data_IF_012949395022
#
_entry.id   IF_012949395022
#
_cell.length_a   1.000
_cell.length_b   1.000
_cell.length_c   1.000
_cell.angle_alpha   90.00
_cell.angle_beta   90.00
_cell.angle_gamma   90.00
#
_symmetry.space_group_name_H-M   'P 1'
#
loop_
_entity.id
_entity.type
_entity.pdbx_description
1 polymer ?
#
# COMPACT_ATOMS: atom_id res chain seq x y z
N UNK A 1 8.93 -20.89 -17.91
CA UNK A 1 8.84 -21.22 -16.19
C UNK A 1 9.11 -20.44 -15.59
N UNK A 2 8.42 -20.28 -14.61
CA UNK A 2 8.85 -19.44 -13.28
C UNK A 2 9.20 -20.38 -12.18
N UNK A 3 10.64 -20.28 -11.09
CA UNK A 3 11.30 -20.56 -10.74
C UNK A 3 10.98 -20.16 -9.07
N UNK A 4 10.90 -21.37 -8.27
CA UNK A 4 10.51 -20.93 -6.90
C UNK A 4 11.91 -20.42 -6.33
N UNK A 5 11.83 -19.24 -5.92
CA UNK A 5 13.33 -19.63 -4.63
C UNK A 5 13.01 -20.24 -3.28
N UNK A 6 13.80 -21.29 -3.13
CA UNK A 6 13.34 -22.30 -2.42
C UNK A 6 13.74 -21.40 -0.74
N UNK A 7 14.61 -20.26 -0.58
CA UNK A 7 15.01 -19.22 0.61
C UNK A 7 13.58 -18.80 0.74
N UNK A 8 12.81 -18.11 -0.15
CA UNK A 8 11.80 -17.04 0.40
C UNK A 8 10.69 -18.42 0.51
N UNK A 9 10.49 -19.26 -0.26
CA UNK A 9 9.27 -20.20 -0.11
C UNK A 9 9.87 -20.76 1.26
N UNK A 10 10.57 -21.12 1.84
CA UNK A 10 10.82 -21.67 3.33
C UNK A 10 10.91 -20.78 4.52
N UNK A 11 10.95 -19.53 4.26
CA UNK A 11 10.49 -18.58 4.82
C UNK A 11 8.84 -18.25 5.08
N UNK A 12 8.70 -18.17 3.72
CA UNK A 12 6.89 -18.20 3.99
C UNK A 12 6.41 -19.02 4.84
N UNK A 13 6.83 -20.31 4.34
CA UNK A 13 6.19 -21.76 4.75
C UNK A 13 6.32 -21.35 6.34
N UNK A 14 7.30 -21.05 7.04
CA UNK A 14 7.76 -20.80 8.12
C UNK A 14 7.05 -19.61 9.20
N UNK A 15 6.74 -18.71 8.69
CA UNK A 15 5.70 -17.74 9.28
C UNK A 15 4.22 -18.65 8.70
N UNK A 16 3.93 -19.36 7.89
CA UNK A 16 2.64 -19.38 7.40
C UNK A 16 2.22 -20.71 9.09
N UNK A 17 2.78 -21.13 9.43
CA UNK A 17 2.71 -21.99 10.51
C UNK A 17 2.37 -21.11 11.80
N UNK A 18 2.82 -20.27 11.59
CA UNK A 18 2.45 -19.34 13.11
C UNK A 18 2.56 -18.06 12.24
N UNK A 19 1.23 -17.56 11.90
CA UNK A 19 1.01 -16.05 11.13
C UNK A 19 0.98 -15.10 12.01
N UNK A 20 2.06 -14.03 11.76
CA UNK A 20 2.11 -12.89 12.32
C UNK A 20 2.14 -11.52 11.57
N UNK A 21 1.92 -10.57 11.97
CA UNK A 21 1.67 -8.85 11.13
C UNK A 21 2.90 -8.47 12.54
N UNK A 22 3.83 -8.81 13.09
CA UNK A 22 4.94 -7.83 13.53
C UNK A 22 5.76 -7.92 12.92
N UNK A 23 6.26 -6.30 13.01
CA UNK A 23 7.57 -6.06 11.76
C UNK A 23 8.63 -6.83 12.09
N UNK A 24 8.91 -7.72 12.93
CA UNK A 24 10.15 -8.37 13.45
C UNK A 24 10.43 -9.47 13.09
N UNK A 25 8.81 -10.23 12.49
CA UNK A 25 9.66 -11.54 11.53
C UNK A 25 10.15 -11.42 10.68
N UNK A 26 10.77 -12.68 10.56
CA UNK A 26 11.81 -12.46 9.23
C UNK A 26 11.60 -12.24 8.05
N UNK A 27 10.10 -13.01 7.96
CA UNK A 27 9.21 -12.55 6.34
C UNK A 27 9.00 -11.36 6.42
N UNK A 28 8.35 -10.78 7.41
CA UNK A 28 7.83 -9.04 6.98
C UNK A 28 9.07 -8.24 7.25
N UNK A 29 10.40 -8.76 7.70
CA UNK A 29 11.32 -7.57 7.63
C UNK A 29 11.93 -7.03 6.63
N UNK A 30 11.83 -8.56 6.11
CA UNK A 30 12.37 -8.73 4.55
C UNK A 30 11.40 -7.51 3.75
N UNK A 31 10.26 -8.13 3.80
CA UNK A 31 9.08 -7.18 2.87
C UNK A 31 9.01 -6.11 3.26
N UNK A 32 9.28 -5.38 4.44
CA UNK A 32 9.76 -3.70 4.60
C UNK A 32 10.91 -3.59 4.30
N UNK A 33 11.97 -3.89 4.23
CA UNK A 33 13.27 -3.59 4.03
C UNK A 33 13.07 -3.39 2.43
N UNK A 34 12.83 -4.55 1.86
CA UNK A 34 13.09 -4.45 0.37
C UNK A 34 11.69 -3.74 -0.42
N UNK A 35 10.64 -3.77 -0.04
CA UNK A 35 9.85 -3.47 -0.60
C UNK A 35 8.65 -2.36 -0.31
N UNK A 36 8.04 -2.61 1.00
CA UNK A 36 7.36 -1.74 1.80
C UNK A 36 7.98 -0.08 1.88
N UNK A 37 9.01 -0.19 2.57
CA UNK A 37 9.67 1.28 2.69
C UNK A 37 9.83 2.11 1.37
N UNK A 38 11.02 1.53 0.23
CA UNK A 38 11.22 2.15 -0.94
C UNK A 38 9.47 2.15 -1.93
N UNK A 39 8.73 1.33 -1.86
CA UNK A 39 7.17 2.18 -2.19
C UNK A 39 6.60 2.92 -1.76
N UNK A 40 6.79 3.54 -0.11
CA UNK A 40 5.95 4.43 0.48
C UNK A 40 6.83 5.93 0.64
N UNK A 41 8.39 5.73 0.37
CA UNK A 41 8.98 7.16 0.00
C UNK A 41 8.35 7.87 -0.93
N UNK A 42 7.85 9.13 -0.55
CA UNK A 42 7.95 9.61 -1.04
C UNK A 42 8.22 11.01 -0.74
N UNK A 43 8.07 12.26 -1.27
CA UNK A 43 8.78 13.69 -0.99
C UNK A 43 8.21 14.83 -0.08
N UNK A 44 6.97 14.24 0.35
CA UNK A 44 6.81 14.69 2.09
C UNK A 44 6.73 13.06 2.91
N UNK A 45 7.93 13.21 3.90
CA UNK A 45 8.32 11.75 4.32
C UNK A 45 7.36 11.38 5.52
N UNK A 46 6.71 12.74 6.41
CA UNK A 46 5.89 12.87 7.38
C UNK A 46 4.80 12.04 6.88
N UNK A 47 3.76 12.19 5.76
CA UNK A 47 2.58 12.00 5.02
C UNK A 47 3.37 10.57 4.70
N UNK A 48 4.27 9.98 4.14
CA UNK A 48 4.27 8.73 3.84
C UNK A 48 4.61 7.99 5.44
N UNK A 49 4.62 8.23 6.44
CA UNK A 49 5.04 7.70 7.68
C UNK A 49 3.69 7.43 7.89
N UNK A 50 2.81 8.01 7.94
CA UNK A 50 1.07 8.49 8.27
C UNK A 50 0.54 7.37 7.29
N UNK A 51 0.75 7.17 6.36
CA UNK A 51 0.32 6.31 5.29
C UNK A 51 0.70 4.69 5.74
N UNK A 52 2.13 4.66 6.30
CA UNK A 52 2.39 3.36 6.35
C UNK A 52 1.43 2.92 7.86
N UNK A 53 1.64 3.91 8.75
CA UNK A 53 0.94 2.86 10.34
C UNK A 53 -0.77 2.87 9.95
N UNK A 54 -1.16 4.05 9.29
CA UNK A 54 -2.71 3.63 8.42
C UNK A 54 -3.26 2.22 7.93
N UNK A 55 -2.09 1.84 6.92
CA UNK A 55 -2.30 0.90 6.19
C UNK A 55 -2.08 -0.08 7.34
N UNK A 56 -1.19 -0.28 8.36
CA UNK A 56 -0.74 -1.05 8.97
C UNK A 56 -2.06 -1.28 10.27
N UNK A 57 -2.54 -0.21 10.87
CA UNK A 57 -3.78 -0.77 11.49
C UNK A 57 -5.22 -0.45 10.56
N UNK A 58 -4.69 -0.90 9.20
CA UNK A 58 -6.02 -1.06 8.72
C UNK A 58 -7.13 0.31 8.54
N UNK A 59 -6.76 1.65 8.63
CA UNK A 59 -7.49 2.48 9.27
C UNK A 59 -7.13 3.58 7.82
N UNK A 60 -6.21 3.68 6.82
CA UNK A 60 -6.03 4.09 5.76
C UNK A 60 -7.37 4.14 4.84
N UNK A 61 -8.22 5.19 4.09
CA UNK A 61 -9.30 4.67 3.18
C UNK A 61 -8.78 5.60 1.80
N UNK A 62 -8.96 5.21 0.91
CA UNK A 62 -8.71 5.08 -0.30
C UNK A 62 -10.02 5.72 -1.24
N UNK A 63 -10.87 6.86 -1.72
CA UNK A 63 -11.92 7.35 -2.11
C UNK A 63 -11.68 7.87 -3.76
N UNK A 64 -12.70 7.64 -4.81
CA UNK A 64 -12.64 8.03 -6.12
C UNK A 64 -13.04 9.45 -5.45
N UNK A 65 -12.72 10.38 -6.23
CA UNK A 65 -12.94 11.74 -6.26
C UNK A 65 -14.59 11.95 -7.18
N UNK A 66 -15.45 12.10 -6.42
CA UNK A 66 -16.76 12.32 -7.35
C UNK A 66 -17.12 13.74 -7.74
N UNK A 67 -17.83 14.03 -8.84
CA UNK A 67 -18.18 15.27 -9.42
C UNK A 67 -18.49 16.48 -8.31
N UNK A 68 -18.79 16.06 -7.34
CA UNK A 68 -19.18 17.00 -6.29
C UNK A 68 -18.30 17.91 -5.26
N UNK A 69 -17.89 18.77 -5.24
CA UNK A 69 -16.75 20.16 -4.71
C UNK A 69 -16.81 19.44 -3.43
N UNK A 70 -16.21 19.01 -2.42
CA UNK A 70 -16.11 19.04 -0.78
C UNK A 70 -16.40 19.99 -0.57
N UNK A 71 -16.85 20.61 1.13
CA UNK A 71 -17.23 21.93 1.92
C UNK A 71 -15.60 22.43 1.98
N UNK A 72 -15.49 22.95 1.81
CA UNK A 72 -13.62 23.77 1.98
C UNK A 72 -13.73 23.53 3.32
N UNK A 73 -13.01 22.86 3.68
CA UNK A 73 -12.28 22.99 4.81
C UNK A 73 -11.28 24.21 5.41
N UNK A 74 -11.29 24.66 6.24
CA UNK A 74 -10.43 25.67 6.47
C UNK A 74 -9.06 25.46 6.53
N UNK A 75 -7.87 26.72 5.79
CA UNK A 75 -6.71 26.61 5.72
C UNK A 75 -5.41 25.82 5.75
N UNK A 76 -5.98 24.48 6.05
CA UNK A 76 -4.67 23.03 5.80
C UNK A 76 -4.38 22.57 4.65
N UNK A 77 -5.37 23.77 3.04
CA UNK A 77 -5.24 22.94 1.95
C UNK A 77 -4.26 23.42 1.19
N UNK A 78 -3.28 23.81 1.62
CA UNK A 78 -2.02 24.01 0.64
C UNK A 78 -1.14 22.06 1.09
N UNK A 79 -1.04 21.77 1.90
CA UNK A 79 -0.61 20.27 2.49
C UNK A 79 -1.84 19.00 2.02
N UNK A 80 -2.85 19.74 1.80
CA UNK A 80 -3.68 18.47 1.63
C UNK A 80 -3.78 17.93 0.24
N UNK A 81 -2.88 18.97 -0.74
CA UNK A 81 -3.07 18.98 -2.24
C UNK A 81 -4.38 19.36 -2.83
N UNK A 82 -4.90 18.81 -4.01
CA UNK A 82 -5.60 19.06 -5.01
C UNK A 82 -6.07 18.42 -6.30
N UNK A 83 -7.32 18.57 -6.30
CA UNK A 83 -7.79 17.76 -7.27
C UNK A 83 -6.22 18.16 -9.01
N UNK A 84 -5.26 19.12 -8.91
CA UNK A 84 -4.34 19.06 -9.60
C UNK A 84 -3.02 18.98 -9.13
N UNK A 85 -2.88 18.60 -7.54
CA UNK A 85 -1.75 18.94 -7.16
C UNK A 85 -1.67 17.72 -6.61
N UNK A 86 -0.15 16.31 -6.01
CA UNK A 86 -0.30 15.64 -5.08
C UNK A 86 0.22 16.05 -4.08
N UNK A 87 -0.96 15.65 -2.77
CA UNK A 87 -0.30 15.94 -1.39
C UNK A 87 1.08 15.12 -1.02
N UNK A 88 1.45 14.31 -1.77
CA UNK A 88 2.31 13.29 -1.72
C UNK A 88 4.03 13.75 -2.75
N UNK A 89 3.64 14.11 -3.60
CA UNK A 89 4.80 14.23 -4.75
C UNK A 89 5.38 15.54 -4.95
N UNK A 90 3.61 16.29 -4.50
CA UNK A 90 3.97 17.91 -4.64
C UNK A 90 3.83 18.04 -6.19
N UNK A 91 3.47 16.92 -6.87
CA UNK A 91 3.62 17.54 -8.33
C UNK A 91 2.47 17.69 -9.19
N UNK A 92 2.55 18.73 -10.00
CA UNK A 92 1.25 18.92 -10.66
C UNK A 92 0.81 18.02 -11.50
N UNK A 93 -0.15 17.09 -11.28
CA UNK A 93 -1.05 16.12 -11.91
C UNK A 93 -2.60 15.92 -12.01
N UNK A 94 -3.58 15.56 -12.39
CA UNK A 94 -4.61 15.43 -11.87
C UNK A 94 -5.15 14.21 -11.30
N UNK A 95 -5.43 14.69 -10.18
CA UNK A 95 -6.06 13.69 -8.69
C UNK A 95 -7.21 13.09 -8.68
N UNK A 96 -7.54 12.09 -9.17
CA UNK A 96 -8.86 11.49 -9.37
C UNK A 96 -9.44 11.01 -8.10
N UNK A 97 -8.52 11.06 -6.72
CA UNK A 97 -8.40 9.70 -6.10
C UNK A 97 -7.94 10.61 -4.46
N UNK A 98 -8.82 10.38 -3.69
CA UNK A 98 -8.06 11.16 -2.37
C UNK A 98 -8.26 10.16 -1.09
N UNK A 99 -7.26 9.88 0.18
CA UNK A 99 -6.99 9.26 0.92
C UNK A 99 -7.47 9.70 2.20
N UNK A 100 -7.59 9.32 2.84
CA UNK A 100 -8.17 9.38 4.58
C UNK A 100 -7.51 8.79 5.59
N UNK A 101 -7.08 9.22 6.56
CA UNK A 101 -6.82 8.59 7.91
C UNK A 101 -7.72 8.33 8.83
N UNK A 102 -8.12 7.21 9.36
CA UNK A 102 -8.97 6.55 10.06
C UNK A 102 -10.62 7.48 10.00
N UNK A 103 -10.74 8.49 10.91
CA UNK A 103 -11.98 9.36 11.20
C UNK A 103 -11.20 10.56 11.28
N UNK A 104 -10.40 11.29 10.88
CA UNK A 104 -9.37 12.56 10.13
C UNK A 104 -10.58 13.45 9.75
N UNK A 105 -10.82 14.78 9.68
CA UNK A 105 -11.56 15.09 8.65
C UNK A 105 -10.75 15.66 7.62
N UNK A 106 -9.69 15.05 7.19
CA UNK A 106 -9.05 15.85 6.37
C UNK A 106 -8.47 14.86 5.69
N UNK A 107 -8.66 15.27 4.19
CA UNK A 107 -8.48 14.39 3.11
C UNK A 107 -7.27 14.72 2.29
N UNK A 108 -6.53 14.10 1.73
CA UNK A 108 -5.36 14.31 0.85
C UNK A 108 -5.50 13.58 -0.73
N UNK A 109 -5.41 14.66 -1.50
CA UNK A 109 -5.18 14.26 -3.34
C UNK A 109 -4.42 13.59 -3.73
N UNK A 110 -4.50 12.43 -4.35
CA UNK A 110 -3.01 11.76 -4.63
C UNK A 110 -3.16 11.23 -5.80
N UNK A 111 -1.88 11.39 -6.57
CA UNK A 111 -1.75 11.17 -7.78
C UNK A 111 -2.18 10.01 -8.36
N UNK A 112 -2.30 9.17 -9.56
CA UNK A 112 -2.36 7.79 -10.03
C UNK A 112 -1.37 7.12 -9.38
N UNK A 113 -0.42 7.56 -9.35
CA UNK A 113 1.02 7.01 -9.34
C UNK A 113 1.25 6.47 -8.15
N UNK A 114 0.96 7.84 -7.13
CA UNK A 114 1.16 7.96 -5.48
C UNK A 114 -0.12 6.71 -5.11
N UNK A 115 -1.58 6.81 -6.11
CA UNK A 115 -2.20 5.93 -5.42
C UNK A 115 -1.89 4.33 -5.76
N UNK A 116 -0.95 3.49 -6.74
CA UNK A 116 -0.79 2.96 -6.73
C UNK A 116 0.07 2.23 -6.14
N UNK A 117 1.09 3.24 -5.35
CA UNK A 117 2.20 2.67 -4.75
C UNK A 117 1.53 2.19 -3.21
N UNK A 118 0.59 3.39 -3.22
CA UNK A 118 -0.35 3.03 -1.42
C UNK A 118 -1.04 1.20 -1.81
N UNK A 119 -1.69 1.53 -3.34
CA UNK A 119 -2.47 -0.04 -3.25
C UNK A 119 -1.98 -1.07 -2.95
N UNK A 120 -0.50 -1.09 -3.98
CA UNK A 120 -0.28 -2.13 -3.90
C UNK A 120 0.65 -2.72 -2.25
N UNK A 121 0.81 -1.82 -1.70
CA UNK A 121 0.96 -1.87 0.10
C UNK A 121 0.08 -2.51 0.39
N UNK A 122 -1.27 -1.86 0.25
CA UNK A 122 -2.76 -2.14 0.95
C UNK A 122 -3.18 -3.63 0.78
N UNK A 123 -2.78 -3.89 -0.96
CA UNK A 123 -3.37 -5.40 -1.33
C UNK A 123 -2.38 -6.65 -0.30
N UNK A 124 -0.87 -6.42 -0.58
CA UNK A 124 -0.10 -7.46 0.22
C UNK A 124 -0.47 -7.02 1.89
N UNK A 125 -0.45 -6.10 2.67
CA UNK A 125 -1.36 -6.20 3.93
C UNK A 125 -2.77 -6.86 4.27
N UNK A 126 -3.17 -6.45 3.12
CA UNK A 126 -4.75 -7.02 3.16
C UNK A 126 -5.03 -8.59 2.88
N UNK A 127 -3.90 -9.13 2.47
CA UNK A 127 -3.70 -10.56 1.68
C UNK A 127 -3.43 -11.59 3.25
N UNK A 128 -2.04 -10.74 3.41
CA UNK A 128 -1.47 -11.01 4.67
C UNK A 128 -2.59 -11.34 6.09
N UNK A 129 -3.27 -10.50 6.51
CA UNK A 129 -3.97 -10.27 7.08
C UNK A 129 -5.12 -11.44 7.14
N UNK A 130 -5.63 -11.59 6.05
CA UNK A 130 -6.24 -12.87 5.68
C UNK A 130 -5.66 -13.98 5.77
N UNK A 131 -4.70 -14.71 5.67
CA UNK A 131 -4.00 -15.92 5.97
C UNK A 131 -3.66 -15.75 7.43
N UNK A 132 -3.70 -14.53 8.39
CA UNK A 132 -3.32 -14.67 9.77
C UNK A 132 -4.59 -14.86 10.56
N UNK A 133 -5.76 -14.38 10.05
CA UNK A 133 -6.74 -14.52 10.03
C UNK A 133 -7.59 -16.26 10.08
N UNK A 134 -7.12 -17.06 8.51
CA UNK A 134 -7.91 -18.37 8.91
C UNK A 134 -8.50 -18.07 7.82
N UNK A 135 -8.84 -16.76 6.93
CA UNK A 135 -9.97 -16.44 5.80
C UNK A 135 -9.66 -17.29 4.68
N UNK A 136 -8.16 -17.41 4.15
CA UNK A 136 -7.75 -18.48 3.06
C UNK A 136 -7.61 -19.63 2.83
N UNK A 137 -8.81 -20.55 2.97
CA UNK A 137 -9.56 -21.17 3.29
C UNK A 137 -9.07 -22.59 1.61
N UNK A 138 -9.12 -22.18 0.77
CA UNK A 138 -9.10 -22.79 -0.58
C UNK A 138 -7.93 -23.35 -0.87
N UNK A 139 -6.69 -22.19 -0.95
CA UNK A 139 -5.63 -22.03 -1.78
C UNK A 139 -4.68 -23.02 -0.58
N UNK A 140 -3.74 -24.12 -1.66
CA UNK A 140 -2.88 -24.76 -0.93
C UNK A 140 -1.55 -23.78 -0.78
N UNK A 141 -0.55 -24.19 -0.32
CA UNK A 141 0.89 -23.51 0.57
C UNK A 141 1.36 -22.65 -0.56
N UNK A 142 1.37 -23.38 -1.63
CA UNK A 142 2.53 -22.82 -2.55
C UNK A 142 1.47 -21.95 -3.49
N UNK A 143 0.07 -21.99 -3.63
CA UNK A 143 -0.58 -20.60 -4.16
C UNK A 143 -0.76 -19.55 -3.59
N UNK A 144 -0.87 -20.06 -2.22
CA UNK A 144 -1.38 -18.68 -1.32
C UNK A 144 0.75 -17.48 -1.63
N UNK A 145 1.76 -18.77 -1.42
CA UNK A 145 3.49 -18.29 -1.85
C UNK A 145 3.31 -17.19 -3.02
N UNK A 146 2.70 -18.18 -4.38
CA UNK A 146 2.76 -17.19 -5.29
C UNK A 146 1.68 -16.17 -5.40
N UNK A 147 0.80 -15.93 -4.67
CA UNK A 147 -0.18 -14.79 -4.53
C UNK A 147 1.06 -13.72 -3.90
N UNK A 148 1.54 -14.07 -2.79
CA UNK A 148 2.73 -13.23 -2.58
C UNK A 148 3.63 -12.72 -3.07
N UNK A 149 4.29 -13.52 -3.80
CA UNK A 149 5.45 -13.01 -4.85
C UNK A 149 4.70 -12.17 -5.84
N UNK A 150 3.36 -12.26 -6.28
CA UNK A 150 2.90 -11.30 -7.26
C UNK A 150 2.69 -10.14 -6.52
N UNK A 151 2.32 -9.98 -5.41
CA UNK A 151 1.63 -8.82 -4.56
C UNK A 151 3.31 -8.37 -4.24
N UNK A 152 4.69 -8.85 -3.97
CA UNK A 152 5.82 -8.63 -3.73
C UNK A 152 6.45 -7.85 -5.18
N UNK A 153 5.57 -8.02 -6.15
CA UNK A 153 6.21 -7.82 -7.81
C UNK A 153 5.68 -6.43 -7.83
N UNK A 154 4.58 -6.37 -7.32
CA UNK A 154 3.83 -5.02 -8.02
C UNK A 154 4.15 -3.71 -6.95
N UNK A 155 4.72 -4.13 -5.88
CA UNK A 155 5.14 -3.26 -5.25
C UNK A 155 6.21 -2.89 -5.59
N UNK A 156 7.36 -3.88 -6.07
CA UNK A 156 8.60 -3.73 -7.40
C UNK A 156 8.32 -3.09 -8.10
N UNK A 157 7.38 -3.00 -8.85
CA UNK A 157 7.08 -2.55 -10.28
C UNK A 157 6.96 -0.89 -9.47
N UNK A 158 6.11 -0.96 -8.58
CA UNK A 158 5.37 0.56 -8.32
C UNK A 158 6.95 1.17 -7.22
N UNK A 159 8.10 0.91 -6.67
CA UNK A 159 9.07 1.65 -6.21
C UNK A 159 9.96 2.24 -7.10
N UNK A 160 10.21 1.20 -8.50
CA UNK A 160 10.96 1.84 -9.64
C UNK A 160 9.76 2.66 -10.72
N UNK A 161 8.78 2.92 -10.34
CA UNK A 161 7.79 4.34 -10.94
C UNK A 161 7.38 3.13 -12.16
N UNK A 162 6.73 2.05 -12.89
CA UNK A 162 6.27 1.27 -13.35
C UNK A 162 4.83 1.10 -12.87
N UNK A 163 3.65 1.84 -13.43
CA UNK A 163 2.45 1.70 -13.19
C UNK A 163 1.87 2.00 -14.59
N UNK A 164 0.24 1.21 -14.90
CA UNK A 164 -0.08 1.56 -15.30
C UNK A 164 -1.48 2.43 -15.38
N UNK A 165 -1.25 3.68 -16.04
CA UNK A 165 -2.58 4.41 -15.42
C UNK A 165 -4.05 3.40 -16.52
N UNK A 166 -4.48 2.89 -16.23
CA UNK A 166 -6.05 2.43 -16.56
C UNK A 166 -6.34 3.49 -16.38
N UNK A 167 -6.91 4.54 -17.84
CA UNK A 167 -7.30 5.51 -17.63
C UNK A 167 -8.85 5.28 -16.65
#
# INVERSE_FOLDING_TARGET
FLLVDSQLFSEFKAWKEEPTLSRSCCFLERVYREDIYPCLTFSKSELGSAILEAVEQNTLSVEPVGFQPLPVVKAAAVECGGPKKCALSGQTKTCKHRIKFGDSSSYYYVSPFCRYKITAVCNFFTYIRYIQQGLVKQQDVEQMFWEVMQLRREMSFAKLGYFRDQL
#
